data_IF_252410351440
#
_entry.id   IF_252410351440
#
_cell.length_a   1.000
_cell.length_b   1.000
_cell.length_c   1.000
_cell.angle_alpha   90.00
_cell.angle_beta   90.00
_cell.angle_gamma   90.00
#
_symmetry.space_group_name_H-M   'P 1'
#
loop_
_entity.id
_entity.type
_entity.pdbx_description
1 polymer ?
#
# COMPACT_ATOMS: atom_id res chain seq x y z
N UNK A 1 51.10 9.94 54.34
CA UNK A 1 50.22 10.62 53.24
C UNK A 1 50.52 10.40 52.05
N UNK A 2 49.36 9.83 51.64
CA UNK A 2 48.32 10.09 51.12
C UNK A 2 48.28 10.51 49.52
N UNK A 3 47.88 9.83 48.58
CA UNK A 3 46.83 10.06 47.25
C UNK A 3 47.73 10.63 45.77
N UNK A 4 47.45 10.51 44.75
CA UNK A 4 46.41 9.17 43.98
C UNK A 4 47.18 9.48 42.91
N UNK A 5 46.76 7.77 42.50
CA UNK A 5 46.72 7.30 41.06
C UNK A 5 46.00 8.40 40.12
N UNK A 6 46.69 8.22 38.63
CA UNK A 6 45.94 8.32 38.02
C UNK A 6 46.66 8.16 36.17
N UNK A 7 47.11 7.02 36.29
CA UNK A 7 47.61 6.61 35.12
C UNK A 7 46.62 6.52 33.44
N UNK A 8 47.01 7.72 32.80
CA UNK A 8 45.93 7.93 31.57
C UNK A 8 46.04 6.51 30.85
N UNK A 9 44.90 5.52 30.82
CA UNK A 9 44.40 4.73 30.10
C UNK A 9 43.87 5.24 28.63
N UNK A 10 45.43 5.07 28.03
CA UNK A 10 44.53 4.96 26.40
C UNK A 10 44.27 4.10 25.76
N UNK A 11 42.84 3.20 26.28
CA UNK A 11 42.55 2.71 25.67
C UNK A 11 42.31 2.62 24.03
N UNK A 12 43.21 1.52 23.68
CA UNK A 12 42.77 1.15 22.11
C UNK A 12 41.76 1.12 22.10
N UNK A 13 40.67 2.41 21.34
CA UNK A 13 39.61 2.11 20.65
C UNK A 13 39.72 1.15 19.29
N UNK A 14 39.44 0.01 19.62
CA UNK A 14 39.34 -0.65 18.09
C UNK A 14 38.39 0.24 17.45
N UNK A 15 38.52 0.59 16.20
CA UNK A 15 37.96 1.18 15.74
C UNK A 15 37.16 -0.10 15.25
N UNK A 16 35.63 -0.33 15.42
CA UNK A 16 35.01 -0.92 14.88
C UNK A 16 35.03 -1.19 13.36
N UNK A 17 35.11 -2.19 12.31
CA UNK A 17 34.91 -2.07 10.99
C UNK A 17 33.95 -1.22 11.16
N UNK A 18 33.87 -0.11 9.73
CA UNK A 18 32.65 0.57 9.25
C UNK A 18 31.81 -0.41 8.89
N UNK A 19 31.00 -0.25 9.42
CA UNK A 19 29.12 -0.86 9.52
C UNK A 19 29.26 -0.66 8.21
N UNK A 20 29.05 -1.91 7.11
CA UNK A 20 29.13 -1.80 5.76
C UNK A 20 27.58 -1.17 5.99
N UNK A 21 27.34 -0.05 5.72
CA UNK A 21 26.51 0.72 5.14
C UNK A 21 25.40 0.24 3.76
N UNK A 22 24.73 -0.51 4.03
CA UNK A 22 23.98 -1.42 3.46
C UNK A 22 24.43 -0.37 1.33
N UNK A 23 25.14 -1.26 0.46
CA UNK A 23 25.28 -0.39 -0.55
C UNK A 23 23.99 -0.22 -1.16
N UNK A 24 23.64 1.04 -1.33
CA UNK A 24 22.42 1.69 -2.13
C UNK A 24 22.34 0.58 -2.99
N UNK A 25 22.32 -0.67 -3.63
CA UNK A 25 22.00 -1.09 -4.85
C UNK A 25 20.60 -0.79 -5.67
N UNK A 26 20.74 -0.89 -6.71
CA UNK A 26 19.50 -0.26 -7.67
C UNK A 26 18.43 -1.39 -6.82
N UNK A 27 17.35 -0.84 -5.79
CA UNK A 27 15.94 -1.24 -5.71
C UNK A 27 15.31 -2.37 -6.63
N UNK A 28 14.88 -3.48 -6.11
CA UNK A 28 14.53 -4.16 -6.59
C UNK A 28 13.10 -3.54 -7.65
N UNK A 29 13.29 -3.44 -8.98
CA UNK A 29 12.02 -3.03 -9.64
C UNK A 29 11.10 -3.99 -9.58
N UNK A 30 10.69 -3.90 -8.51
CA UNK A 30 9.37 -4.04 -8.09
C UNK A 30 8.31 -2.99 -8.15
N UNK A 31 7.56 -4.22 -9.96
CA UNK A 31 6.26 -3.01 -10.38
C UNK A 31 4.95 -2.98 -9.60
N UNK A 32 5.15 -1.78 -8.96
CA UNK A 32 3.97 -1.26 -8.05
C UNK A 32 2.69 -2.09 -8.11
N UNK A 33 2.33 -2.07 -9.92
CA UNK A 33 0.96 -2.43 -10.04
C UNK A 33 0.84 -4.09 -9.88
N UNK A 34 1.96 -4.96 -10.21
CA UNK A 34 1.79 -6.18 -10.10
C UNK A 34 1.97 -6.24 -8.11
N UNK A 35 2.16 -5.88 -7.13
CA UNK A 35 2.04 -5.90 -5.82
C UNK A 35 0.40 -5.23 -5.37
N UNK A 36 0.07 -4.80 -6.56
CA UNK A 36 -1.69 -3.96 -6.20
C UNK A 36 -2.66 -5.45 -6.65
N UNK A 37 -2.57 -6.08 -7.64
CA UNK A 37 -3.08 -6.80 -8.90
C UNK A 37 -2.99 -8.18 -7.86
N UNK A 38 -1.71 -8.63 -6.97
CA UNK A 38 -1.24 -9.81 -6.30
C UNK A 38 -2.17 -9.62 -4.84
N UNK A 39 -2.05 -8.52 -4.41
CA UNK A 39 -3.00 -7.97 -3.10
C UNK A 39 -4.54 -8.39 -3.54
N UNK A 40 -5.10 -8.02 -4.76
CA UNK A 40 -6.01 -8.17 -5.23
C UNK A 40 -6.58 -9.76 -4.70
N UNK A 41 -5.71 -10.58 -5.53
CA UNK A 41 -5.98 -12.21 -5.76
C UNK A 41 -5.72 -12.72 -4.09
N UNK A 42 -5.19 -12.02 -3.14
CA UNK A 42 -5.02 -12.32 -1.76
C UNK A 42 -5.96 -12.04 -1.16
N UNK A 43 -6.50 -11.11 -1.27
CA UNK A 43 -7.76 -10.51 -0.37
C UNK A 43 -9.07 -11.44 -0.98
N UNK A 44 -9.35 -11.72 -2.27
CA UNK A 44 -10.04 -12.65 -2.77
C UNK A 44 -10.03 -13.98 -2.53
N UNK A 45 -8.97 -14.90 -2.01
CA UNK A 45 -8.94 -15.93 -2.24
C UNK A 45 -8.79 -15.65 -0.58
N UNK A 46 -8.18 -15.38 0.93
CA UNK A 46 -8.50 -15.06 1.57
C UNK A 46 -9.65 -14.85 2.59
N UNK A 47 -10.50 -14.28 1.96
CA UNK A 47 -12.12 -13.80 1.71
C UNK A 47 -13.14 -15.12 2.12
N UNK A 48 -12.50 -15.91 1.05
CA UNK A 48 -13.15 -17.18 0.72
C UNK A 48 -12.82 -18.67 2.06
N UNK A 49 -11.54 -18.28 2.45
CA UNK A 49 -11.36 -19.44 3.38
C UNK A 49 -11.25 -18.79 4.71
N UNK A 50 -11.48 -17.63 4.95
CA UNK A 50 -11.49 -16.77 6.39
C UNK A 50 -11.78 -17.18 7.36
N UNK A 51 -13.03 -17.59 7.55
CA UNK A 51 -13.83 -18.16 8.47
C UNK A 51 -13.30 -19.44 9.03
N UNK A 52 -12.83 -20.65 7.89
CA UNK A 52 -12.31 -22.01 8.49
C UNK A 52 -10.82 -21.12 8.82
N UNK A 53 -10.27 -20.48 8.36
CA UNK A 53 -8.83 -19.96 8.91
C UNK A 53 -8.49 -19.12 10.19
N UNK A 54 -9.54 -18.35 10.23
CA UNK A 54 -9.16 -17.29 11.55
C UNK A 54 -9.35 -17.94 12.69
N UNK A 55 -10.38 -18.88 12.68
CA UNK A 55 -9.90 -19.52 14.18
C UNK A 55 -8.61 -19.95 14.68
N UNK A 56 -7.64 -20.70 13.86
CA UNK A 56 -6.55 -21.42 14.00
C UNK A 56 -5.73 -20.36 13.69
N UNK A 57 -5.45 -19.30 12.85
CA UNK A 57 -4.74 -18.63 12.67
C UNK A 57 -4.72 -17.86 13.81
N UNK A 58 -5.26 -16.97 14.28
CA UNK A 58 -5.64 -16.40 15.73
C UNK A 58 -4.79 -16.98 16.81
N UNK A 59 -4.68 -18.16 17.07
CA UNK A 59 -4.02 -18.82 18.03
C UNK A 59 -2.83 -19.15 17.87
N UNK A 60 -2.31 -19.37 16.43
CA UNK A 60 -0.85 -19.52 15.94
C UNK A 60 0.13 -18.98 16.75
N UNK A 61 1.59 -19.68 17.19
CA UNK A 61 2.31 -19.29 17.87
C UNK A 61 2.92 -19.55 17.02
N UNK A 62 3.51 -20.33 16.16
CA UNK A 62 4.77 -20.67 15.33
C UNK A 62 4.67 -20.45 13.79
N UNK A 63 5.61 -20.41 13.25
CA UNK A 63 5.35 -20.63 11.87
C UNK A 63 4.35 -22.30 11.37
N UNK A 64 4.74 -23.15 11.96
CA UNK A 64 4.37 -24.81 12.04
C UNK A 64 2.74 -24.42 12.25
N UNK A 65 2.36 -23.73 13.05
CA UNK A 65 0.88 -23.71 13.21
C UNK A 65 0.29 -23.07 12.39
N UNK A 66 0.57 -21.94 11.76
CA UNK A 66 0.25 -21.13 10.85
C UNK A 66 0.13 -21.79 9.51
N UNK A 67 1.14 -22.41 9.39
CA UNK A 67 0.80 -24.14 7.74
C UNK A 67 -0.23 -24.94 8.33
N UNK A 68 -0.53 -25.29 9.16
CA UNK A 68 -1.18 -26.11 9.61
C UNK A 68 -2.82 -25.68 9.32
N UNK A 69 -2.83 -24.27 10.29
CA UNK A 69 -4.61 -23.54 9.78
C UNK A 69 -4.37 -23.26 8.76
N UNK A 70 -3.77 -22.76 7.61
CA UNK A 70 -3.71 -23.03 6.24
C UNK A 70 -3.95 -24.29 5.46
N UNK A 71 -3.58 -25.51 6.01
CA UNK A 71 -3.50 -26.84 5.05
C UNK A 71 -5.32 -27.38 5.54
N UNK A 72 -5.83 -26.88 6.73
CA UNK A 72 -6.75 -27.16 7.14
C UNK A 72 -8.02 -26.60 6.80
N UNK A 73 -7.91 -24.82 6.53
CA UNK A 73 -8.47 -24.05 5.82
C UNK A 73 -8.87 -24.37 4.33
N UNK A 74 -8.23 -25.06 3.70
CA UNK A 74 -7.76 -24.69 2.42
C UNK A 74 -7.37 -26.01 1.75
N UNK A 75 -8.21 -26.81 0.63
CA UNK A 75 -7.86 -28.11 0.46
C UNK A 75 -7.02 -27.92 -1.05
N UNK A 76 -6.09 -27.18 -0.92
CA UNK A 76 -5.14 -27.04 -2.59
C UNK A 76 -3.82 -26.03 -1.85
N UNK A 77 -3.07 -26.10 -2.67
CA UNK A 77 -1.43 -25.41 -2.96
C UNK A 77 -2.01 -23.80 -3.12
N UNK A 78 -1.09 -23.09 -1.80
CA UNK A 78 -1.29 -21.28 -2.16
C UNK A 78 0.21 -21.01 -1.81
N UNK A 79 0.39 -19.95 -2.88
CA UNK A 79 1.47 -19.85 -3.50
C UNK A 79 2.28 -18.97 -2.44
N UNK A 80 2.03 -18.80 -1.26
CA UNK A 80 2.63 -17.87 0.02
C UNK A 80 3.09 -19.36 1.13
N UNK A 81 2.02 -20.43 1.09
CA UNK A 81 2.26 -21.27 2.63
C UNK A 81 3.15 -22.34 1.41
N UNK A 82 4.47 -22.91 2.22
CA UNK A 82 4.45 -22.45 3.73
C UNK A 82 5.50 -21.63 3.52
N UNK A 83 6.43 -20.68 2.79
CA UNK A 83 7.26 -19.88 2.46
C UNK A 83 7.47 -18.51 3.39
N UNK A 84 6.21 -17.93 3.20
CA UNK A 84 6.05 -16.93 4.09
C UNK A 84 4.88 -17.02 5.18
N UNK A 85 4.76 -18.49 6.28
CA UNK A 85 4.42 -18.30 7.13
C UNK A 85 5.29 -17.34 8.08
N UNK A 86 6.60 -17.39 8.27
CA UNK A 86 7.46 -16.67 9.17
C UNK A 86 6.69 -14.82 8.75
N UNK A 87 6.45 -14.51 7.64
CA UNK A 87 5.88 -13.32 7.43
C UNK A 87 4.50 -12.97 7.87
N UNK A 88 3.86 -13.96 7.81
CA UNK A 88 1.96 -13.97 8.40
C UNK A 88 2.33 -14.03 9.98
N UNK A 89 2.75 -15.17 10.12
CA UNK A 89 2.90 -14.87 11.76
C UNK A 89 3.58 -13.64 12.07
N UNK A 90 4.54 -12.97 11.52
CA UNK A 90 5.02 -11.55 12.30
C UNK A 90 3.88 -10.37 12.31
N UNK A 91 2.90 -10.59 10.44
CA UNK A 91 1.81 -9.84 10.51
C UNK A 91 1.04 -9.67 11.54
N UNK A 92 0.33 -10.99 11.48
CA UNK A 92 -0.33 -11.15 12.66
C UNK A 92 -0.14 -10.73 14.19
N UNK A 93 1.01 -10.70 14.62
CA UNK A 93 1.47 -10.25 15.76
C UNK A 93 1.86 -8.58 15.93
N UNK A 94 1.35 -8.14 14.63
CA UNK A 94 2.22 -6.55 14.87
C UNK A 94 0.94 -5.48 15.64
N UNK A 95 1.21 -5.03 16.37
CA UNK A 95 0.47 -3.98 17.20
C UNK A 95 -0.71 -3.23 16.85
N UNK A 96 -0.83 -2.78 15.33
CA UNK A 96 -1.65 -2.07 14.56
C UNK A 96 -2.51 -3.15 13.94
N UNK A 97 -2.19 -4.52 14.23
CA UNK A 97 -3.14 -5.72 13.74
C UNK A 97 -4.84 -5.20 14.28
N UNK A 98 -5.76 -5.39 12.70
CA UNK A 98 -7.11 -4.62 12.83
C UNK A 98 -7.92 -5.82 13.65
N UNK A 99 -8.86 -5.26 14.25
CA UNK A 99 -9.73 -6.37 14.63
C UNK A 99 -11.32 -6.25 13.94
N UNK A 100 -11.00 -5.95 12.87
CA UNK A 100 -12.45 -6.12 11.58
C UNK A 100 -12.39 -7.02 10.52
N UNK A 101 -12.61 -8.24 10.45
CA UNK A 101 -12.60 -9.38 9.43
C UNK A 101 -12.41 -8.96 8.53
N UNK A 102 -12.94 -7.91 7.57
CA UNK A 102 -12.42 -7.40 5.96
C UNK A 102 -11.31 -6.89 6.44
N UNK A 103 -10.85 -5.74 7.30
CA UNK A 103 -9.74 -5.05 7.67
C UNK A 103 -8.24 -5.77 8.00
N UNK A 104 -8.80 -7.08 8.26
CA UNK A 104 -7.43 -8.33 8.87
C UNK A 104 -7.39 -9.23 7.64
N UNK A 105 -8.36 -9.36 6.69
CA UNK A 105 -7.80 -10.05 5.53
C UNK A 105 -7.01 -8.54 4.46
N UNK A 106 -7.88 -7.69 4.59
CA UNK A 106 -6.73 -6.74 3.73
C UNK A 106 -5.15 -6.09 4.19
N UNK A 107 -5.43 -6.48 5.89
CA UNK A 107 -4.07 -6.04 6.18
C UNK A 107 -3.43 -7.46 6.34
N UNK A 108 -3.37 -8.27 5.89
CA UNK A 108 -2.32 -9.71 5.76
C UNK A 108 -2.56 -9.68 4.42
N UNK A 109 -3.09 -9.51 3.21
CA UNK A 109 -2.96 -9.49 2.06
C UNK A 109 -2.24 -8.53 1.47
N UNK A 110 -2.57 -7.16 1.56
CA UNK A 110 -1.69 -5.92 1.18
C UNK A 110 -0.12 -6.45 2.06
N UNK A 111 0.56 -7.22 3.07
CA UNK A 111 1.60 -7.18 3.67
C UNK A 111 2.22 -8.49 2.75
N UNK A 112 1.70 -9.34 2.54
CA UNK A 112 2.33 -10.13 1.51
C UNK A 112 2.57 -10.07 0.35
N UNK A 113 1.49 -9.07 -0.75
CA UNK A 113 1.49 -9.20 -1.64
C UNK A 113 3.32 -8.38 -2.29
N UNK A 114 4.08 -7.90 -1.50
CA UNK A 114 5.47 -8.08 -1.67
C UNK A 114 6.39 -8.89 -1.44
N UNK A 115 6.28 -9.98 -1.81
CA UNK A 115 6.61 -11.55 -1.75
C UNK A 115 7.92 -11.31 -0.71
N UNK A 116 7.89 -10.81 0.04
CA UNK A 116 9.24 -10.46 1.19
C UNK A 116 10.42 -9.65 0.36
N UNK A 117 10.38 -9.47 -1.20
CA UNK A 117 11.11 -8.52 -1.60
C UNK A 117 11.20 -6.89 -0.74
N UNK A 118 9.79 -6.97 -0.36
CA UNK A 118 9.75 -5.32 0.29
C UNK A 118 9.13 -5.73 1.73
N UNK A 119 9.55 -4.63 2.55
CA UNK A 119 8.76 -5.11 4.18
C UNK A 119 6.99 -5.17 3.94
N UNK A 120 6.59 -5.56 4.40
CA UNK A 120 5.36 -5.71 4.67
C UNK A 120 4.78 -4.23 4.88
N UNK A 121 5.38 -3.67 5.58
CA UNK A 121 5.06 -1.93 5.57
C UNK A 121 5.03 -1.27 4.46
N UNK A 122 6.20 -1.44 3.34
CA UNK A 122 6.43 -0.84 2.35
C UNK A 122 5.36 -1.97 1.33
N UNK A 123 4.74 -2.76 1.39
CA UNK A 123 3.96 -3.43 0.66
C UNK A 123 2.47 -2.82 0.69
N UNK A 124 2.33 -2.37 2.24
CA UNK A 124 0.86 -2.02 2.23
C UNK A 124 0.99 -0.55 1.84
N UNK A 125 1.70 0.18 1.98
CA UNK A 125 2.10 1.30 1.36
C UNK A 125 1.65 1.70 -0.12
N UNK A 126 2.30 0.97 -0.93
CA UNK A 126 2.22 -0.05 -2.41
C UNK A 126 1.13 0.11 -2.89
N UNK A 127 -0.01 -0.74 -1.86
CA UNK A 127 -0.89 -1.25 -1.85
C UNK A 127 -2.30 0.49 -1.78
N UNK A 128 -1.63 1.33 -0.87
CA UNK A 128 -2.54 2.13 -0.64
C UNK A 128 -2.28 2.89 -1.50
N UNK A 129 -0.73 3.17 -2.42
CA UNK A 129 -0.84 4.41 -3.28
C UNK A 129 -1.44 4.06 -4.42
N UNK A 130 -1.05 2.72 -4.91
CA UNK A 130 -1.87 2.17 -6.23
C UNK A 130 -3.28 2.36 -6.15
N UNK A 131 -4.18 2.24 -5.37
CA UNK A 131 -5.39 2.13 -4.83
C UNK A 131 -6.04 3.73 -4.74
N UNK A 132 -4.79 4.68 -4.71
CA UNK A 132 -5.35 6.29 -4.34
C UNK A 132 -5.10 6.20 -6.11
N UNK A 133 -4.14 5.98 -6.79
CA UNK A 133 -3.85 5.88 -8.33
C UNK A 133 -4.84 5.70 -9.17
N UNK A 134 -5.86 4.23 -8.59
CA UNK A 134 -7.04 3.79 -9.37
C UNK A 134 -8.07 4.61 -9.05
N UNK A 135 -7.98 4.97 -7.95
CA UNK A 135 -9.56 6.26 -7.72
C UNK A 135 -9.50 7.25 -8.64
N UNK A 136 -8.56 7.99 -8.97
CA UNK A 136 -7.97 8.76 -9.39
C UNK A 136 -8.13 8.73 -10.88
N UNK A 137 -7.89 8.17 -11.82
CA UNK A 137 -7.73 7.40 -13.19
C UNK A 137 -9.05 7.21 -13.30
N UNK A 138 -10.18 7.24 -12.51
CA UNK A 138 -11.78 7.08 -12.90
C UNK A 138 -12.50 8.40 -12.11
N UNK A 139 -11.43 9.53 -11.63
CA UNK A 139 -11.92 11.28 -11.42
C UNK A 139 -12.37 11.87 -12.64
N UNK A 140 -13.87 11.88 -12.97
CA UNK A 140 -13.93 12.61 -13.83
C UNK A 140 -13.60 14.53 -13.69
N UNK A 141 -12.64 14.73 -14.13
CA UNK A 141 -12.70 16.31 -13.82
C UNK A 141 -13.44 16.85 -14.99
N UNK A 142 -14.86 17.34 -13.46
CA UNK A 142 -15.87 18.54 -14.12
C UNK A 142 -14.97 20.39 -14.45
N UNK A 143 -14.99 20.59 -15.31
CA UNK A 143 -14.59 22.12 -15.75
C UNK A 143 -15.65 22.72 -15.47
N UNK A 144 -15.80 23.51 -14.39
CA UNK A 144 -16.62 24.35 -14.16
C UNK A 144 -16.14 25.53 -14.44
N UNK A 145 -16.03 26.50 -15.82
CA UNK A 145 -16.02 27.65 -15.87
C UNK A 145 -16.66 29.11 -15.09
N UNK A 146 -15.98 29.36 -14.95
CA UNK A 146 -16.89 31.10 -14.56
C UNK A 146 -17.22 31.90 -15.62
N UNK A 147 -18.58 32.09 -15.61
CA UNK A 147 -18.92 32.97 -17.12
C UNK A 147 -19.70 34.06 -16.82
N UNK A 148 -19.50 34.84 -18.06
CA UNK A 148 -20.86 35.88 -18.38
C UNK A 148 -21.15 35.91 -19.04
N UNK A 149 -22.96 35.99 -19.36
CA UNK A 149 -23.46 35.53 -20.52
C UNK A 149 -24.01 36.50 -20.92
N UNK A 150 -24.09 37.08 -22.54
CA UNK A 150 -25.37 37.92 -23.30
C UNK A 150 -26.65 37.72 -22.35
N UNK A 151 -27.09 37.02 -22.02
CA UNK A 151 -27.92 36.73 -21.28
C UNK A 151 -28.56 36.79 -19.94
N UNK A 152 -27.12 37.95 -19.53
CA UNK A 152 -27.34 38.27 -18.23
C UNK A 152 -26.84 37.52 -17.23
N UNK A 153 -26.65 35.95 -17.19
CA UNK A 153 -26.74 34.76 -16.24
C UNK A 153 -24.69 35.20 -16.05
N UNK A 154 -24.39 35.37 -14.42
CA UNK A 154 -23.13 35.57 -14.14
C UNK A 154 -23.01 34.60 -13.09
N UNK A 155 -22.04 33.62 -13.34
CA UNK A 155 -21.99 32.22 -12.29
C UNK A 155 -20.93 31.33 -13.15
N UNK A 156 -21.14 29.84 -12.38
CA UNK A 156 -20.41 28.62 -12.99
C UNK A 156 -21.49 28.14 -14.38
N UNK A 157 -20.64 27.53 -15.61
CA UNK A 157 -21.12 26.93 -16.53
C UNK A 157 -21.55 25.72 -16.16
N UNK A 158 -22.25 24.94 -16.70
CA UNK A 158 -22.33 23.77 -16.89
C UNK A 158 -22.15 23.23 -18.47
N UNK A 159 -21.35 21.90 -17.89
CA UNK A 159 -20.80 21.29 -19.28
C UNK A 159 -20.44 22.13 -20.40
N UNK A 160 -19.76 22.95 -20.03
CA UNK A 160 -19.08 24.00 -21.07
C UNK A 160 -20.12 24.80 -21.64
N UNK A 161 -21.56 25.43 -20.71
CA UNK A 161 -22.54 25.99 -21.12
C UNK A 161 -23.39 26.82 -20.42
N UNK A 162 -23.90 28.13 -20.58
CA UNK A 162 -24.57 29.06 -19.89
C UNK A 162 -25.43 27.44 -18.97
N UNK A 163 -25.89 28.58 -17.72
CA UNK A 163 -26.69 27.73 -17.28
C UNK A 163 -28.03 27.89 -17.52
N UNK A 164 -28.33 28.80 -17.86
CA UNK A 164 -29.71 29.22 -17.97
C UNK A 164 -30.36 29.62 -19.69
N UNK A 165 -29.30 30.06 -20.66
CA UNK A 165 -29.83 30.08 -22.32
C UNK A 165 -29.12 28.74 -22.77
N UNK A 166 -28.07 28.12 -22.18
CA UNK A 166 -27.68 26.85 -22.64
C UNK A 166 -26.83 27.53 -23.86
N UNK A 167 -26.20 28.24 -23.94
CA UNK A 167 -25.12 29.11 -24.99
C UNK A 167 -24.09 28.28 -24.60
N UNK A 168 -23.14 27.56 -25.63
CA UNK A 168 -21.98 27.02 -25.62
C UNK A 168 -21.25 28.03 -25.36
N UNK A 169 -19.94 27.86 -24.42
CA UNK A 169 -18.78 28.54 -24.44
C UNK A 169 -17.86 27.97 -25.79
N UNK A 170 -17.67 29.16 -26.86
CA UNK A 170 -16.21 28.81 -27.68
C UNK A 170 -15.56 28.29 -27.25
N UNK A 171 -14.98 26.88 -28.06
CA UNK A 171 -13.39 26.41 -27.79
C UNK A 171 -12.50 27.26 -27.88
N UNK A 172 -12.47 28.31 -28.54
CA UNK A 172 -11.34 29.74 -28.38
C UNK A 172 -11.44 30.48 -27.04
N UNK A 173 -12.11 30.11 -26.25
CA UNK A 173 -12.41 30.45 -24.55
C UNK A 173 -11.91 29.47 -23.71
N UNK A 174 -12.12 28.30 -23.98
CA UNK A 174 -11.64 26.69 -23.69
C UNK A 174 -10.01 27.08 -23.44
N UNK A 175 -9.38 26.86 -22.31
CA UNK A 175 -8.01 26.44 -22.28
C UNK A 175 -7.81 25.07 -23.26
N UNK A 176 -6.46 24.56 -24.15
CA UNK A 176 -6.43 23.64 -24.95
C UNK A 176 -6.30 22.37 -24.02
N UNK A 177 -7.46 21.68 -23.29
CA UNK A 177 -7.70 20.36 -22.86
C UNK A 177 -7.25 19.50 -23.98
N UNK A 178 -5.42 19.65 -23.94
CA UNK A 178 -4.61 18.44 -24.72
C UNK A 178 -5.34 17.06 -24.56
N UNK A 179 -6.48 17.00 -24.54
CA UNK A 179 -7.09 15.10 -24.45
C UNK A 179 -8.21 15.29 -25.53
N UNK A 180 -7.87 15.08 -27.01
CA UNK A 180 -7.09 14.06 -26.84
C UNK A 180 -7.59 12.76 -26.96
N UNK A 181 -9.32 12.79 -27.23
CA UNK A 181 -10.05 11.33 -27.10
C UNK A 181 -10.05 10.82 -28.43
N UNK A 182 -9.68 9.77 -28.75
CA UNK A 182 -9.68 8.78 -29.54
C UNK A 182 -10.03 7.38 -28.98
#
# INVERSE_FOLDING_TARGET
MARSKKAKTAAQISLDPPSEKARRGPKPNFPPGEVSLRAGNYRGFLANIWDRLWPKLSEAQTEDDVVSAFRQAFVGECDFIPSRAPLILKVKNERLFPKRRTTQINFIADSLAGLGVVTARRSRDICAEERARAKRAHQILRCEYYIECSCGYSGPSHDHACRWCRTTIPDTLLPATGIDFM
#
